data_IF_981959053918
#
_entry.id   IF_981959053918
#
_cell.length_a   1.000
_cell.length_b   1.000
_cell.length_c   1.000
_cell.angle_alpha   90.00
_cell.angle_beta   90.00
_cell.angle_gamma   90.00
#
_symmetry.space_group_name_H-M   'P 1'
#
loop_
_entity.id
_entity.type
_entity.pdbx_description
1 polymer ?
#
# COMPACT_ATOMS: atom_id res chain seq x y z
N UNK A 1 3.29 71.32 57.00
CA UNK A 1 2.09 72.20 56.84
C UNK A 1 1.49 71.30 55.72
N UNK A 2 0.58 70.56 55.77
CA UNK A 2 -0.93 70.77 55.12
C UNK A 2 -1.09 70.52 53.78
N UNK A 3 -1.63 69.78 53.25
CA UNK A 3 -2.51 69.79 52.42
C UNK A 3 -2.95 68.43 51.49
N UNK A 4 -3.60 68.04 52.08
CA UNK A 4 -4.56 66.85 51.94
C UNK A 4 -5.65 67.14 50.59
N UNK A 5 -5.63 66.27 49.59
CA UNK A 5 -6.64 66.66 48.68
C UNK A 5 -7.11 65.06 48.24
N UNK A 6 -8.39 64.76 48.61
CA UNK A 6 -8.75 63.61 47.97
C UNK A 6 -9.90 63.84 46.72
N UNK A 7 -9.84 62.66 45.58
CA UNK A 7 -11.14 62.05 45.42
C UNK A 7 -10.70 61.62 43.98
N UNK A 8 -10.97 60.56 43.92
CA UNK A 8 -12.46 59.96 43.25
C UNK A 8 -12.50 59.81 41.72
N UNK A 9 -12.11 58.80 41.40
CA UNK A 9 -12.15 58.78 39.54
C UNK A 9 -12.16 57.25 39.28
N UNK A 10 -13.21 56.55 39.41
CA UNK A 10 -13.24 54.96 39.09
C UNK A 10 -13.76 55.45 37.53
N UNK A 11 -12.93 55.17 36.49
CA UNK A 11 -13.13 54.68 34.69
C UNK A 11 -13.07 53.07 34.73
N UNK A 12 -14.10 52.55 34.62
CA UNK A 12 -14.16 51.22 34.18
C UNK A 12 -13.49 51.00 32.79
N UNK A 13 -12.46 50.36 32.59
CA UNK A 13 -11.76 49.80 31.15
C UNK A 13 -12.56 48.36 30.93
N UNK A 14 -13.44 48.51 29.64
CA UNK A 14 -13.56 48.07 29.16
C UNK A 14 -12.43 46.92 28.71
N UNK A 15 -13.06 45.77 29.41
CA UNK A 15 -11.66 44.44 28.77
C UNK A 15 -12.14 43.76 27.54
N UNK A 16 -11.72 44.10 26.08
CA UNK A 16 -11.62 43.57 25.15
C UNK A 16 -11.84 42.18 25.19
N UNK A 17 -12.33 41.12 25.48
CA UNK A 17 -12.57 39.88 25.08
C UNK A 17 -12.02 39.65 23.36
N UNK A 18 -10.66 39.32 23.60
CA UNK A 18 -10.39 38.46 22.26
C UNK A 18 -10.78 36.88 21.87
N UNK A 19 -11.72 37.38 21.51
CA UNK A 19 -12.33 35.81 20.83
C UNK A 19 -11.55 35.30 19.87
N UNK A 20 -10.32 34.20 20.51
CA UNK A 20 -9.72 33.54 19.55
C UNK A 20 -10.44 32.57 18.93
N UNK A 21 -11.05 32.99 17.97
CA UNK A 21 -11.50 31.61 16.66
C UNK A 21 -10.57 30.65 16.57
N UNK A 22 -10.87 29.47 17.24
CA UNK A 22 -10.88 28.08 17.15
C UNK A 22 -11.00 27.95 15.56
N UNK A 23 -10.43 27.93 14.76
CA UNK A 23 -10.28 27.64 13.15
C UNK A 23 -9.86 26.14 13.44
N UNK A 24 -11.60 25.40 13.28
CA UNK A 24 -11.71 24.33 13.39
C UNK A 24 -10.73 23.75 11.85
N UNK A 25 -9.48 22.98 11.64
CA UNK A 25 -9.31 22.04 10.77
C UNK A 25 -9.92 21.31 10.42
N UNK A 26 -10.71 21.89 9.06
CA UNK A 26 -11.80 19.92 9.10
C UNK A 26 -10.67 19.73 8.16
N UNK A 27 -10.21 18.62 8.32
CA UNK A 27 -9.42 17.12 7.76
C UNK A 27 -10.41 16.63 7.14
N UNK A 28 -10.98 17.34 5.80
CA UNK A 28 -11.39 16.97 5.10
C UNK A 28 -10.89 14.99 5.13
N UNK A 29 -11.64 14.13 5.34
CA UNK A 29 -11.04 12.68 5.03
C UNK A 29 -11.45 12.63 4.04
N UNK A 30 -9.85 12.34 2.74
CA UNK A 30 -10.09 11.97 1.84
C UNK A 30 -11.27 10.46 1.86
N UNK A 31 -12.03 10.84 1.38
CA UNK A 31 -13.05 9.71 1.14
C UNK A 31 -12.62 8.87 0.87
N UNK A 32 -13.16 7.46 1.97
CA UNK A 32 -12.90 6.19 2.24
C UNK A 32 -13.38 5.61 0.62
N UNK A 33 -12.76 5.12 0.21
CA UNK A 33 -13.61 4.34 -1.72
C UNK A 33 -14.48 2.86 -0.74
N UNK A 34 -15.69 3.53 -1.37
CA UNK A 34 -16.86 2.68 -1.02
C UNK A 34 -16.92 1.66 -1.80
N UNK A 35 -16.69 0.53 -1.46
CA UNK A 35 -16.91 -1.38 -2.22
C UNK A 35 -18.07 -1.95 -2.01
N UNK A 36 -17.80 -2.88 -2.93
CA UNK A 36 -18.75 -3.34 -3.15
C UNK A 36 -18.55 -5.07 -3.05
N UNK A 37 -18.08 -5.35 -1.51
CA UNK A 37 -17.85 -6.95 -1.63
C UNK A 37 -18.68 -8.07 -1.98
N UNK A 38 -18.41 -8.26 -2.95
CA UNK A 38 -18.90 -10.35 -2.70
C UNK A 38 -17.88 -11.43 -2.28
N UNK A 39 -18.46 -12.77 -2.13
CA UNK A 39 -17.63 -13.36 -1.40
C UNK A 39 -19.01 -14.28 -0.88
N UNK A 40 -18.12 -15.97 -0.57
CA UNK A 40 -18.86 -16.79 0.06
C UNK A 40 -18.90 -16.68 1.53
N UNK A 41 -19.29 -17.58 2.37
CA UNK A 41 -19.04 -17.55 3.62
C UNK A 41 -19.45 -19.01 4.34
N UNK A 42 -18.26 -19.76 4.91
CA UNK A 42 -18.41 -21.16 5.48
C UNK A 42 -18.13 -21.24 7.14
N UNK A 43 -19.34 -21.86 8.00
CA UNK A 43 -19.18 -21.47 9.68
C UNK A 43 -18.26 -20.25 9.49
N UNK A 44 -19.25 -19.17 9.59
CA UNK A 44 -18.97 -18.06 9.96
C UNK A 44 -17.41 -17.54 9.50
N UNK A 45 -16.85 -17.98 8.71
CA UNK A 45 -15.17 -17.64 8.13
C UNK A 45 -15.44 -17.17 6.41
N UNK A 46 -15.25 -16.29 6.07
CA UNK A 46 -15.19 -16.01 4.44
C UNK A 46 -14.18 -17.64 4.35
N UNK A 47 -15.54 -18.20 2.39
CA UNK A 47 -15.05 -19.15 1.91
C UNK A 47 -15.22 -19.26 0.26
N UNK A 48 -14.53 -19.63 -0.21
CA UNK A 48 -14.62 -19.64 -2.13
C UNK A 48 -14.54 -18.28 -2.43
N UNK A 49 -14.97 -17.87 -3.21
CA UNK A 49 -14.50 -17.03 -4.61
C UNK A 49 -14.52 -15.62 -3.55
N UNK A 50 -14.03 -14.66 -3.42
CA UNK A 50 -13.93 -13.11 -2.81
C UNK A 50 -13.39 -12.46 -4.24
N UNK A 51 -14.46 -11.22 -4.48
CA UNK A 51 -14.73 -10.05 -4.98
C UNK A 51 -14.84 -8.52 -4.70
N UNK A 52 -13.62 -7.91 -5.00
CA UNK A 52 -14.09 -6.21 -4.50
C UNK A 52 -14.71 -5.46 -5.94
N UNK A 53 -15.62 -4.96 -5.67
CA UNK A 53 -15.34 -4.14 -7.28
C UNK A 53 -16.01 -2.27 -6.49
N UNK A 54 -15.76 -1.37 -6.97
CA UNK A 54 -16.59 0.07 -7.26
C UNK A 54 -17.59 -0.40 -7.57
N UNK A 55 -18.50 0.63 -7.14
CA UNK A 55 -19.49 1.08 -7.15
C UNK A 55 -20.53 0.78 -8.25
N UNK A 56 -19.37 1.29 -9.31
CA UNK A 56 -19.45 1.58 -10.67
C UNK A 56 -19.27 -0.08 -11.44
N UNK A 57 -19.02 -1.02 -10.88
CA UNK A 57 -19.30 -1.97 -11.52
C UNK A 57 -17.37 -2.85 -11.64
N UNK A 58 -16.77 -1.64 -11.73
CA UNK A 58 -15.12 -2.61 -11.80
C UNK A 58 -14.16 -3.03 -10.58
N UNK A 59 -13.79 -4.01 -11.40
CA UNK A 59 -12.87 -5.08 -10.45
C UNK A 59 -12.17 -4.37 -9.36
N UNK A 60 -11.51 -4.43 -8.34
CA UNK A 60 -10.45 -3.92 -7.94
C UNK A 60 -9.70 -4.96 -7.13
N UNK A 61 -10.48 -5.90 -6.56
CA UNK A 61 -9.26 -7.22 -6.31
C UNK A 61 -10.63 -8.45 -6.41
N UNK A 62 -10.06 -9.47 -6.76
CA UNK A 62 -10.28 -10.69 -6.88
C UNK A 62 -9.45 -11.88 -6.14
N UNK A 63 -9.72 -13.06 -5.44
CA UNK A 63 -8.80 -14.57 -5.18
C UNK A 63 -10.00 -15.15 -4.61
N UNK A 64 -9.69 -15.56 -3.29
CA UNK A 64 -10.50 -17.01 -2.99
C UNK A 64 -10.05 -17.44 -1.51
N UNK A 65 -10.88 -17.46 -1.00
CA UNK A 65 -10.76 -18.20 0.63
C UNK A 65 -10.94 -19.65 0.75
N UNK A 66 -10.43 -19.93 1.71
CA UNK A 66 -10.26 -20.97 2.32
C UNK A 66 -10.27 -21.49 3.85
N UNK A 67 -11.60 -21.53 4.75
CA UNK A 67 -11.99 -21.57 6.08
C UNK A 67 -11.04 -20.08 6.70
N UNK A 68 -11.68 -18.89 6.07
CA UNK A 68 -10.92 -17.58 6.32
C UNK A 68 -9.54 -17.40 5.71
N UNK A 69 -9.11 -17.98 5.26
CA UNK A 69 -7.30 -17.48 4.78
C UNK A 69 -7.05 -18.04 3.59
N UNK A 70 -6.66 -16.89 3.22
CA UNK A 70 -6.32 -16.28 1.37
C UNK A 70 -5.63 -17.66 0.84
N UNK A 71 -6.20 -18.01 -0.40
CA UNK A 71 -5.96 -19.43 -1.61
C UNK A 71 -5.93 -19.20 -2.51
N UNK A 72 -5.52 -19.70 -3.58
CA UNK A 72 -5.12 -19.00 -5.06
C UNK A 72 -4.57 -17.94 -5.24
N UNK A 73 -4.70 -17.08 -5.87
CA UNK A 73 -3.91 -15.73 -7.04
C UNK A 73 -4.76 -14.86 -6.70
N UNK A 74 -4.23 -13.65 -5.62
CA UNK A 74 -5.03 -12.67 -5.38
C UNK A 74 -4.66 -11.52 -6.70
N UNK A 75 -5.68 -10.80 -7.11
CA UNK A 75 -5.55 -10.03 -8.31
C UNK A 75 -5.77 -8.67 -7.71
N UNK A 76 -5.03 -7.38 -8.14
CA UNK A 76 -5.74 -6.17 -7.79
C UNK A 76 -5.33 -5.19 -9.07
N UNK A 77 -6.36 -4.28 -9.16
CA UNK A 77 -6.76 -3.42 -10.44
C UNK A 77 -6.70 -2.01 -9.88
N UNK A 78 -6.58 -0.60 -10.37
CA UNK A 78 -6.61 0.60 -10.31
C UNK A 78 -7.56 0.66 -10.93
N UNK A 79 -8.21 2.09 -10.33
CA UNK A 79 -9.21 2.97 -10.71
C UNK A 79 -9.96 2.49 -12.09
N UNK A 80 -9.11 2.47 -13.05
CA UNK A 80 -8.72 2.56 -14.71
C UNK A 80 -8.99 1.21 -15.12
N UNK A 81 -8.81 0.11 -14.52
CA UNK A 81 -8.76 -1.24 -14.49
C UNK A 81 -7.60 -2.20 -15.34
N UNK A 82 -6.01 -0.96 -14.71
CA UNK A 82 -5.59 -1.55 -14.89
C UNK A 82 -4.67 -2.09 -14.15
N UNK A 83 -3.92 -3.69 -14.39
CA UNK A 83 -3.45 -4.43 -13.16
C UNK A 83 -2.43 -3.89 -12.22
N UNK A 84 -2.18 -3.90 -11.10
CA UNK A 84 -1.18 -3.37 -9.68
C UNK A 84 -0.46 -4.25 -9.59
N UNK A 85 -0.92 -5.17 -8.67
CA UNK A 85 -0.31 -6.90 -8.65
C UNK A 85 -1.02 -8.22 -8.48
N UNK A 86 -0.35 -9.37 -9.10
CA UNK A 86 -0.51 -10.43 -8.16
C UNK A 86 0.19 -11.19 -7.54
N UNK A 87 -0.51 -11.58 -6.35
CA UNK A 87 0.35 -12.42 -5.32
C UNK A 87 -0.71 -13.70 -4.82
N UNK A 88 0.09 -14.27 -4.94
CA UNK A 88 -0.63 -16.47 -4.93
C UNK A 88 -0.23 -16.19 -3.15
N UNK A 89 -1.33 -16.95 -2.80
CA UNK A 89 -1.35 -17.77 -1.23
C UNK A 89 -1.52 -18.50 -1.44
N UNK A 90 -1.32 -19.40 -0.67
CA UNK A 90 -1.47 -20.57 0.34
C UNK A 90 -1.41 -20.37 1.35
N UNK A 91 -2.76 -21.02 1.78
CA UNK A 91 -3.25 -20.35 3.76
C UNK A 91 -2.69 -19.12 4.53
N UNK A 92 -3.09 -18.18 3.70
CA UNK A 92 -2.49 -16.66 3.94
C UNK A 92 -0.74 -16.67 3.41
N UNK A 93 -0.53 -17.48 3.52
CA UNK A 93 1.19 -17.65 3.25
C UNK A 93 1.93 -17.02 1.77
N UNK A 94 2.37 -16.21 1.41
CA UNK A 94 2.37 -15.99 -0.22
C UNK A 94 3.70 -16.99 -0.49
N UNK A 95 3.40 -17.06 -1.57
CA UNK A 95 3.84 -18.29 -2.04
C UNK A 95 4.27 -18.48 -4.26
N UNK A 96 4.81 -19.10 -4.90
CA UNK A 96 5.32 -19.02 -6.03
C UNK A 96 5.90 -17.41 -6.61
N UNK A 97 5.27 -16.93 -7.62
CA UNK A 97 5.83 -15.47 -7.95
C UNK A 97 4.17 -14.50 -7.67
N UNK A 98 5.19 -13.66 -7.21
CA UNK A 98 4.73 -11.92 -7.09
C UNK A 98 4.92 -11.40 -8.03
N UNK A 99 3.71 -10.55 -8.87
CA UNK A 99 4.14 -9.68 -9.79
C UNK A 99 3.71 -8.50 -9.66
N UNK A 100 4.35 -7.47 -9.98
CA UNK A 100 3.82 -6.10 -9.64
C UNK A 100 4.24 -5.14 -10.82
N UNK A 101 3.28 -4.05 -11.13
CA UNK A 101 3.42 -3.15 -12.08
C UNK A 101 3.56 -2.02 -11.72
N UNK A 102 4.08 -0.94 -12.86
CA UNK A 102 3.62 0.32 -12.86
C UNK A 102 2.55 1.23 -12.46
N UNK A 103 2.68 1.89 -11.59
CA UNK A 103 1.17 2.86 -11.72
C UNK A 103 0.98 3.37 -12.66
N UNK A 104 -0.90 2.61 -12.79
CA UNK A 104 -1.71 3.00 -14.52
C UNK A 104 -1.89 4.23 -14.10
N UNK A 105 -1.56 5.01 -13.54
CA UNK A 105 -2.24 6.71 -13.62
C UNK A 105 -1.36 7.44 -14.35
N UNK A 106 0.33 6.83 -14.37
CA UNK A 106 0.93 7.47 -15.53
C UNK A 106 1.32 6.80 -16.79
N UNK A 107 0.35 5.80 -17.37
CA UNK A 107 0.84 4.79 -17.96
C UNK A 107 -0.55 5.20 -19.16
N UNK A 108 -0.32 5.66 -20.19
CA UNK A 108 -1.16 5.18 -21.23
C UNK A 108 -1.53 4.20 -22.35
N UNK A 109 -1.23 3.03 -21.28
CA UNK A 109 -1.68 1.70 -22.16
C UNK A 109 -0.99 0.95 -20.96
N UNK A 110 -1.54 -0.56 -20.88
CA UNK A 110 -1.31 -1.35 -19.65
C UNK A 110 0.23 -0.77 -19.17
N UNK A 111 0.47 -0.57 -17.70
CA UNK A 111 1.57 -0.40 -17.16
C UNK A 111 2.48 -1.65 -17.38
N UNK A 112 3.97 -1.32 -17.84
CA UNK A 112 4.88 -2.50 -17.84
C UNK A 112 5.29 -2.82 -16.56
N UNK A 113 5.55 -4.15 -16.56
CA UNK A 113 5.96 -4.85 -15.24
C UNK A 113 7.16 -4.05 -14.56
N UNK A 114 6.99 -3.94 -13.39
CA UNK A 114 7.86 -3.51 -12.38
C UNK A 114 8.33 -4.73 -12.00
N UNK A 115 7.81 -5.23 -11.07
CA UNK A 115 8.82 -6.42 -10.61
C UNK A 115 7.86 -7.84 -10.58
N UNK A 116 9.42 -9.22 -10.43
CA UNK A 116 8.48 -10.28 -10.48
C UNK A 116 9.58 -10.92 -9.00
N UNK A 117 8.71 -11.50 -7.75
CA UNK A 117 9.51 -12.03 -6.98
C UNK A 117 9.28 -13.41 -6.46
N UNK A 118 10.03 -14.41 -6.70
CA UNK A 118 9.63 -15.70 -6.11
C UNK A 118 9.91 -15.68 -4.66
N UNK A 119 8.65 -16.28 -4.31
CA UNK A 119 8.37 -16.94 -2.74
C UNK A 119 8.21 -18.47 -3.02
N UNK A 120 8.74 -18.58 -1.24
CA UNK A 120 8.49 -20.46 -0.98
C UNK A 120 8.15 -19.89 0.12
N UNK A 121 7.09 -20.64 1.02
CA UNK A 121 6.81 -20.54 2.17
C UNK A 121 6.75 -19.23 2.72
N UNK A 122 6.44 -18.41 2.43
CA UNK A 122 6.33 -17.10 2.80
C UNK A 122 7.59 -16.44 2.55
N UNK A 123 8.95 -16.92 2.20
CA UNK A 123 10.27 -16.54 2.39
C UNK A 123 10.48 -16.44 0.66
N UNK A 124 11.11 -15.10 0.97
CA UNK A 124 12.59 -14.93 -0.33
C UNK A 124 12.82 -15.98 -0.89
N UNK A 125 12.39 -16.83 -2.31
CA UNK A 125 13.76 -18.16 -2.70
C UNK A 125 13.31 -17.86 -4.10
N UNK A 126 14.72 -18.14 -4.74
CA UNK A 126 15.10 -17.91 -6.12
C UNK A 126 15.49 -16.55 -6.63
N UNK A 127 14.79 -16.03 -7.85
CA UNK A 127 15.01 -14.94 -8.15
C UNK A 127 13.98 -13.77 -8.23
N UNK A 128 14.27 -12.87 -8.10
CA UNK A 128 13.61 -11.15 -7.73
C UNK A 128 14.19 -10.34 -8.88
N UNK A 129 13.02 -10.42 -9.70
CA UNK A 129 13.19 -9.08 -10.90
C UNK A 129 12.76 -8.05 -10.73
N UNK A 130 13.11 -7.15 -11.45
CA UNK A 130 12.56 -5.73 -11.37
C UNK A 130 13.04 -5.21 -12.67
N UNK A 131 12.35 -4.01 -13.35
CA UNK A 131 12.33 -3.51 -14.82
C UNK A 131 12.20 -1.91 -14.58
N UNK A 132 13.07 -1.14 -15.60
CA UNK A 132 12.88 0.05 -15.14
C UNK A 132 11.87 0.37 -15.87
N UNK A 133 10.86 2.20 -15.99
CA UNK A 133 9.56 2.04 -16.53
C UNK A 133 9.96 2.24 -18.51
N UNK A 134 10.94 1.86 -18.92
CA UNK A 134 11.32 2.12 -20.00
C UNK A 134 11.41 0.27 -20.43
N UNK A 135 11.40 -0.11 -19.87
CA UNK A 135 11.21 -1.58 -19.50
C UNK A 135 12.68 -2.66 -19.49
N UNK A 136 13.86 -1.93 -19.86
CA UNK A 136 15.22 -2.36 -19.09
C UNK A 136 15.06 -2.83 -18.09
N UNK A 137 16.18 -3.89 -17.89
CA UNK A 137 16.41 -4.40 -16.40
C UNK A 137 16.53 -3.85 -15.60
N UNK A 138 16.33 -3.70 -14.25
CA UNK A 138 16.88 -2.90 -13.36
C UNK A 138 17.72 -3.40 -12.41
N UNK A 139 17.08 -4.87 -11.67
CA UNK A 139 18.03 -5.44 -10.61
C UNK A 139 17.15 -7.14 -11.36
N UNK A 140 18.50 -7.71 -10.95
CA UNK A 140 18.26 -9.07 -10.96
C UNK A 140 18.87 -10.08 -9.06
N UNK A 141 18.34 -10.20 -8.52
CA UNK A 141 18.48 -10.65 -6.72
C UNK A 141 18.04 -12.08 -6.83
N UNK A 142 19.06 -12.57 -6.06
CA UNK A 142 19.03 -14.14 -5.98
C UNK A 142 19.10 -15.00 -4.29
N UNK A 143 17.66 -14.35 -3.83
CA UNK A 143 17.61 -15.31 -2.63
C UNK A 143 17.17 -16.77 -2.32
N UNK A 144 17.96 -17.11 -0.99
CA UNK A 144 17.89 -18.34 -0.50
C UNK A 144 17.37 -18.22 0.51
N UNK A 145 16.30 -18.67 1.00
CA UNK A 145 15.17 -18.67 2.54
C UNK A 145 15.64 -17.15 3.18
N UNK A 146 14.57 -16.06 2.23
CA UNK A 146 14.99 -14.82 2.67
C UNK A 146 16.42 -13.96 2.58
N UNK A 147 17.38 -14.79 2.47
CA UNK A 147 18.71 -14.15 2.36
C UNK A 147 19.08 -13.67 1.06
N UNK A 148 20.00 -12.58 0.82
CA UNK A 148 20.22 -12.05 -0.41
C UNK A 148 21.77 -13.26 -0.65
N UNK A 149 21.68 -13.86 -1.80
CA UNK A 149 23.13 -14.75 -2.22
C UNK A 149 23.28 -14.04 -2.99
N UNK A 150 23.08 -13.30 -4.52
CA UNK A 150 23.53 -12.75 -4.85
C UNK A 150 22.73 -11.27 -5.75
N UNK A 151 23.39 -10.15 -6.28
CA UNK A 151 23.01 -9.25 -6.23
C UNK A 151 23.29 -8.16 -7.92
N UNK A 152 23.03 -8.05 -8.41
CA UNK A 152 23.29 -7.28 -9.72
C UNK A 152 22.03 -6.28 -9.87
N UNK A 153 22.69 -5.11 -9.88
CA UNK A 153 21.13 -3.84 -10.70
C UNK A 153 22.39 -2.89 -11.47
N UNK A 154 21.50 -2.50 -12.45
CA UNK A 154 21.62 -1.90 -13.73
C UNK A 154 20.73 -0.40 -13.42
N UNK A 155 21.92 0.91 -14.04
CA UNK A 155 21.18 2.34 -14.21
C UNK A 155 20.38 2.20 -15.58
N UNK A 156 19.26 2.91 -15.75
CA UNK A 156 18.13 2.58 -16.50
C UNK A 156 19.11 2.91 -18.06
N UNK A 157 20.27 3.12 -18.39
CA UNK A 157 20.94 3.33 -19.69
C UNK A 157 21.82 2.44 -19.65
N UNK A 158 21.60 1.30 -18.74
CA UNK A 158 22.19 0.00 -18.85
C UNK A 158 23.47 0.08 -18.00
N UNK A 159 23.97 1.12 -17.72
CA UNK A 159 25.68 0.71 -16.75
C UNK A 159 25.36 0.17 -15.87
N UNK A 160 25.62 -0.79 -15.15
CA UNK A 160 26.20 -2.25 -14.08
C UNK A 160 26.39 -1.16 -13.01
N UNK A 161 25.83 -1.59 -11.93
CA UNK A 161 26.22 -0.76 -10.51
C UNK A 161 27.14 -1.70 -9.89
N UNK A 162 27.97 -1.42 -8.94
CA UNK A 162 28.83 -2.18 -8.23
C UNK A 162 27.80 -3.24 -6.73
N UNK A 163 28.61 -4.42 -6.77
CA UNK A 163 27.99 -5.44 -5.76
C UNK A 163 27.26 -4.37 -4.77
N UNK A 164 28.29 -3.49 -3.62
CA UNK A 164 27.86 -2.78 -2.86
C UNK A 164 26.54 -2.15 -3.21
N UNK A 165 26.34 -1.07 -4.09
CA UNK A 165 24.82 -0.99 -4.53
C UNK A 165 24.24 -1.11 -4.57
N UNK A 166 23.89 -2.48 -5.68
CA UNK A 166 23.17 -3.75 -5.86
C UNK A 166 22.85 -4.21 -4.89
N UNK A 167 23.44 -4.45 -3.40
CA UNK A 167 23.37 -5.05 -2.38
C UNK A 167 22.15 -4.22 -1.79
N UNK A 168 22.86 -2.69 -1.19
CA UNK A 168 21.89 -1.98 -0.72
C UNK A 168 20.60 -1.25 -1.70
N UNK A 169 20.36 -1.79 -2.84
CA UNK A 169 19.33 -1.50 -3.37
C UNK A 169 18.32 -2.58 -2.81
N UNK A 170 19.14 -3.99 -2.56
CA UNK A 170 17.75 -5.28 -2.61
C UNK A 170 17.53 -4.87 -1.41
N UNK A 171 18.47 -4.66 -0.39
CA UNK A 171 17.30 -4.23 0.85
C UNK A 171 16.57 -3.04 0.75
N UNK A 172 16.79 -2.23 0.32
CA UNK A 172 15.37 -0.53 0.22
C UNK A 172 14.31 -1.30 -0.88
N UNK A 173 14.26 -2.13 -1.90
CA UNK A 173 13.51 -2.61 -2.52
C UNK A 173 12.73 -3.59 -2.15
N UNK A 174 12.90 -4.48 -1.04
CA UNK A 174 12.64 -5.62 -0.18
C UNK A 174 11.60 -4.72 0.89
N UNK A 175 12.12 -3.83 1.49
CA UNK A 175 11.31 -3.07 2.76
C UNK A 175 10.28 -2.02 1.76
N UNK A 176 10.50 -1.70 0.24
CA UNK A 176 9.25 -1.18 -0.49
C UNK A 176 8.35 -2.07 -0.80
N UNK A 177 8.46 -3.01 -1.01
CA UNK A 177 7.86 -4.24 -1.43
C UNK A 177 6.87 -4.57 -0.39
N UNK A 178 7.19 -4.99 0.60
CA UNK A 178 7.07 -5.50 1.88
C UNK A 178 5.78 -4.07 2.58
N UNK A 179 6.06 -3.02 2.65
CA UNK A 179 5.19 -2.36 2.58
C UNK A 179 4.02 -1.98 1.75
N UNK A 180 4.34 -2.06 0.14
CA UNK A 180 3.62 -1.98 -0.85
C UNK A 180 2.14 -3.33 -0.05
N UNK A 181 2.86 -4.99 -0.41
CA UNK A 181 2.37 -5.71 -0.06
C UNK A 181 0.95 -5.47 1.14
N UNK A 182 1.78 -4.75 2.22
CA UNK A 182 0.76 -5.01 3.72
C UNK A 182 -0.40 -3.84 3.28
N UNK A 183 -0.06 -2.67 2.39
CA UNK A 183 -0.93 -1.91 1.97
C UNK A 183 -2.22 -2.99 1.51
N UNK A 184 -1.92 -3.30 0.45
CA UNK A 184 -2.97 -4.78 -0.25
C UNK A 184 -3.57 -5.22 0.78
N UNK A 185 -2.95 -5.87 1.60
CA UNK A 185 -3.21 -6.74 2.52
C UNK A 185 -4.28 -6.74 3.42
N UNK A 186 -3.91 -5.12 4.11
CA UNK A 186 -4.95 -4.18 4.72
C UNK A 186 -6.55 -4.10 4.11
N UNK A 187 -5.92 -3.98 2.86
CA UNK A 187 -7.21 -3.40 2.07
C UNK A 187 -8.38 -4.50 1.67
N UNK A 188 -7.95 -5.66 1.83
CA UNK A 188 -8.16 -7.26 1.80
C UNK A 188 -9.24 -7.23 3.29
N UNK A 189 -8.22 -6.81 4.34
CA UNK A 189 -8.80 -7.23 5.60
C UNK A 189 -9.85 -6.59 6.24
N UNK A 190 -9.98 -4.73 5.62
CA UNK A 190 -11.16 -4.14 5.96
C UNK A 190 -12.09 -4.42 4.87
N UNK A 191 -11.96 -5.14 4.16
CA UNK A 191 -13.01 -5.21 3.45
C UNK A 191 -13.81 -6.50 2.97
N UNK A 192 -13.43 -7.72 3.88
CA UNK A 192 -14.26 -8.70 3.92
C UNK A 192 -15.38 -9.29 3.78
N UNK A 193 -16.40 -10.28 3.31
CA UNK A 193 -17.72 -10.23 3.18
C UNK A 193 -18.26 -10.56 4.57
N UNK A 194 -19.12 -10.37 5.10
CA UNK A 194 -19.90 -10.44 6.33
C UNK A 194 -20.76 -11.84 6.49
N UNK A 195 -19.47 -12.66 7.81
CA UNK A 195 -19.83 -13.44 7.27
C UNK A 195 -20.92 -13.70 8.67
N UNK A 196 -22.24 -13.95 8.68
CA UNK A 196 -22.83 -14.12 10.02
C UNK A 196 -23.04 -15.57 10.38
#
# INVERSE_FOLDING_TARGET
>A
MVGEASLSGLAAGRGARVAVAAAALFVSAAGAETFVVSGGCRDGAPNGLYEQRMPDGRLRITGAFAKGRRTGTFIFWAANGARIALIPYDDDVKVGTVAVWYDPARAKADPPRKSETAYVAGALHGIKRSWHPNGNPRTEFRYERGELAEARAWMQRGAQLSDTEARALAARDVATDERFYATLETTIAENLPRCE
#
